data_IF_428189531161
#
_entry.id   IF_428189531161
#
_cell.length_a   1.000
_cell.length_b   1.000
_cell.length_c   1.000
_cell.angle_alpha   90.00
_cell.angle_beta   90.00
_cell.angle_gamma   90.00
#
_symmetry.space_group_name_H-M   'P 1'
#
loop_
_entity.id
_entity.type
_entity.pdbx_description
1 polymer ?
#
# COMPACT_ATOMS: atom_id res chain seq x y z
N UNK A 1 -1.00 8.17 15.42
CA UNK A 1 -2.09 7.86 14.53
C UNK A 1 -2.96 9.06 13.92
N UNK A 2 -3.44 8.33 12.52
CA UNK A 2 -4.36 8.71 11.77
C UNK A 2 -5.74 8.43 12.03
N UNK A 3 -6.89 9.30 11.68
CA UNK A 3 -8.08 9.24 11.94
C UNK A 3 -8.88 8.21 10.46
N UNK A 4 -10.13 7.48 10.63
CA UNK A 4 -10.25 7.01 9.33
C UNK A 4 -10.36 8.11 8.33
N UNK A 5 -10.90 7.77 7.00
CA UNK A 5 -11.18 8.80 6.08
C UNK A 5 -10.19 8.96 4.84
N UNK A 6 -10.29 10.02 4.08
CA UNK A 6 -9.00 9.89 3.09
C UNK A 6 -7.57 10.48 3.21
N UNK A 7 -6.99 9.71 3.51
CA UNK A 7 -5.37 9.60 3.85
C UNK A 7 -4.55 10.33 2.25
N UNK A 8 -4.89 10.10 1.25
CA UNK A 8 -4.26 10.94 0.00
C UNK A 8 -4.88 10.13 -1.21
N UNK A 9 -4.31 10.89 -2.20
CA UNK A 9 -4.67 10.37 -3.93
C UNK A 9 -3.56 9.54 -4.85
N UNK A 10 -4.18 8.41 -5.11
CA UNK A 10 -3.18 8.03 -6.14
C UNK A 10 -3.19 8.65 -7.55
N UNK A 11 -2.11 9.10 -8.19
CA UNK A 11 -2.18 9.79 -9.82
C UNK A 11 -1.40 8.73 -10.55
N UNK A 12 -2.15 8.60 -11.52
CA UNK A 12 -1.76 7.73 -12.93
C UNK A 12 -1.35 8.99 -13.93
N UNK A 13 -0.34 9.37 -14.16
CA UNK A 13 0.25 10.41 -15.07
C UNK A 13 0.23 9.40 -16.78
N UNK A 14 -0.11 10.31 -18.02
CA UNK A 14 0.13 9.93 -18.99
C UNK A 14 1.36 8.81 -19.43
N UNK A 15 2.39 9.20 -18.93
CA UNK A 15 4.02 8.41 -19.46
C UNK A 15 3.51 6.76 -18.35
N UNK A 16 2.62 6.80 -17.63
CA UNK A 16 2.41 5.65 -16.82
C UNK A 16 2.81 5.44 -15.66
N UNK A 17 3.75 6.33 -15.02
CA UNK A 17 4.46 6.87 -14.07
C UNK A 17 3.24 6.78 -12.72
N UNK A 18 2.99 6.23 -11.78
CA UNK A 18 2.56 6.18 -10.63
C UNK A 18 2.74 7.07 -9.67
N UNK A 19 2.19 7.26 -8.78
CA UNK A 19 2.63 8.51 -7.33
C UNK A 19 1.14 8.12 -6.75
N UNK A 20 1.99 8.17 -5.24
CA UNK A 20 0.94 8.44 -4.21
C UNK A 20 1.14 10.11 -3.34
N UNK A 21 0.03 10.72 -3.45
CA UNK A 21 0.33 11.92 -2.89
C UNK A 21 -0.38 11.92 -1.44
N UNK A 22 0.52 12.09 -0.24
CA UNK A 22 -0.21 12.17 1.28
C UNK A 22 0.80 13.44 1.69
N UNK A 23 -0.34 13.66 1.48
CA UNK A 23 -0.21 15.24 2.17
C UNK A 23 0.08 16.27 1.20
N UNK A 24 1.89 16.80 2.08
CA UNK A 24 2.62 17.65 0.92
C UNK A 24 4.02 16.59 0.49
N UNK A 25 3.44 14.85 0.79
CA UNK A 25 4.52 14.27 0.69
C UNK A 25 4.59 13.81 -1.07
N UNK A 26 5.39 12.97 -1.88
CA UNK A 26 4.69 12.69 -3.38
C UNK A 26 5.40 11.07 -3.52
N UNK A 27 4.93 10.20 -3.30
CA UNK A 27 5.81 9.09 -3.29
C UNK A 27 5.79 7.98 -4.58
N UNK A 28 6.59 7.97 -4.99
CA UNK A 28 6.60 7.16 -6.21
C UNK A 28 6.17 5.67 -6.03
N UNK A 29 4.93 4.96 -6.90
CA UNK A 29 4.46 3.25 -6.94
C UNK A 29 5.03 2.84 -7.73
N UNK A 30 5.55 1.67 -7.52
CA UNK A 30 6.30 0.87 -8.26
C UNK A 30 5.77 -0.61 -8.13
N UNK A 31 5.86 -1.48 -9.08
CA UNK A 31 5.27 -2.70 -8.75
C UNK A 31 6.66 -3.62 -7.86
N UNK A 32 5.92 -4.53 -6.64
CA UNK A 32 7.15 -5.02 -5.62
C UNK A 32 7.43 -5.94 -6.55
N UNK A 33 8.09 -6.98 -6.27
CA UNK A 33 8.66 -8.80 -6.51
C UNK A 33 7.50 -9.42 -6.66
N UNK A 34 7.38 -9.92 -7.93
CA UNK A 34 6.23 -11.19 -8.06
C UNK A 34 6.48 -12.16 -7.52
N UNK A 35 5.06 -12.74 -6.81
CA UNK A 35 5.11 -13.87 -5.93
C UNK A 35 4.62 -14.82 -6.92
N UNK A 36 5.30 -16.16 -6.82
CA UNK A 36 4.75 -17.52 -7.61
C UNK A 36 3.95 -17.99 -6.39
N UNK A 37 3.77 -17.94 -4.81
CA UNK A 37 3.45 -18.95 -4.24
C UNK A 37 1.88 -18.41 -3.78
N UNK A 38 1.33 -19.33 -3.23
CA UNK A 38 0.20 -18.92 -2.72
C UNK A 38 0.18 -17.85 -1.77
N UNK A 39 -0.82 -16.79 -1.59
CA UNK A 39 -0.63 -15.70 -0.09
C UNK A 39 -2.38 -15.55 -0.07
N UNK A 40 -2.27 -15.98 1.50
CA UNK A 40 -4.04 -15.82 1.26
C UNK A 40 -4.10 -14.21 2.66
N UNK A 41 -4.77 -13.58 2.23
CA UNK A 41 -5.47 -12.77 3.16
C UNK A 41 -6.61 -13.32 4.41
N UNK A 42 -6.22 -13.20 5.77
CA UNK A 42 -7.08 -13.81 6.83
C UNK A 42 -7.67 -12.94 7.69
N UNK A 43 -8.61 -12.72 7.98
CA UNK A 43 -9.12 -12.15 9.04
C UNK A 43 -9.34 -13.15 10.63
N UNK A 44 -8.65 -12.98 11.44
CA UNK A 44 -8.80 -13.45 12.74
C UNK A 44 -8.93 -13.28 13.83
N UNK A 45 -10.07 -13.02 14.33
CA UNK A 45 -10.96 -12.63 15.62
C UNK A 45 -10.96 -13.34 16.94
N UNK A 46 -9.72 -12.84 17.93
CA UNK A 46 -9.68 -14.13 19.11
C UNK A 46 -10.22 -13.64 20.36
N UNK A 47 -11.31 -13.53 20.50
CA UNK A 47 -12.02 -12.72 21.14
C UNK A 47 -12.76 -14.16 22.08
N UNK A 48 -12.34 -14.11 23.67
CA UNK A 48 -12.70 -15.01 23.83
C UNK A 48 -11.97 -16.33 24.11
N UNK A 49 -12.57 -17.49 24.18
CA UNK A 49 -11.66 -19.06 24.43
C UNK A 49 -11.70 -19.82 23.17
N UNK A 50 -12.63 -19.38 22.15
CA UNK A 50 -13.02 -19.48 20.55
C UNK A 50 -13.00 -18.35 20.32
N UNK A 51 -12.02 -18.59 18.83
CA UNK A 51 -12.17 -18.04 17.85
C UNK A 51 -12.30 -17.76 16.40
N UNK A 52 -12.92 -16.66 15.66
CA UNK A 52 -13.09 -16.64 14.14
C UNK A 52 -11.97 -16.83 13.07
N UNK A 53 -11.52 -17.65 12.37
CA UNK A 53 -10.56 -17.33 11.12
C UNK A 53 -11.36 -17.50 9.96
N UNK A 54 -11.31 -15.86 9.39
CA UNK A 54 -12.14 -16.06 7.69
C UNK A 54 -11.02 -15.84 6.62
N UNK A 55 -11.00 -16.75 5.41
CA UNK A 55 -10.41 -16.47 4.28
C UNK A 55 -10.89 -15.07 3.81
N UNK A 56 -10.50 -13.96 2.96
CA UNK A 56 -10.72 -12.93 2.39
C UNK A 56 -10.21 -12.72 0.83
N UNK A 57 -9.25 -13.90 0.66
CA UNK A 57 -8.53 -13.91 -0.55
C UNK A 57 -7.51 -14.01 -1.27
N UNK A 58 -7.14 -13.87 -1.90
CA UNK A 58 -5.69 -14.60 -2.64
C UNK A 58 -5.05 -12.98 -2.53
N UNK A 59 -3.61 -12.90 -2.16
CA UNK A 59 -2.68 -11.37 -2.48
C UNK A 59 -2.19 -11.89 -3.79
N UNK A 60 -2.33 -10.95 -4.88
CA UNK A 60 -1.95 -11.25 -6.40
C UNK A 60 -0.50 -10.19 -6.67
N UNK A 61 -0.73 -8.90 -6.32
CA UNK A 61 0.01 -8.00 -6.76
C UNK A 61 1.17 -7.47 -5.53
N UNK A 62 1.68 -6.67 -5.30
CA UNK A 62 2.47 -6.25 -4.22
C UNK A 62 2.98 -4.98 -4.99
N UNK A 63 2.72 -3.78 -4.04
CA UNK A 63 3.17 -2.00 -4.46
C UNK A 63 4.07 -1.79 -3.62
N UNK A 64 5.11 -0.97 -3.88
CA UNK A 64 5.60 -0.24 -3.50
C UNK A 64 6.18 1.03 -3.28
N UNK A 65 5.88 1.57 -2.36
CA UNK A 65 6.47 3.38 -2.35
C UNK A 65 7.35 3.81 -1.78
N UNK A 66 7.70 4.86 -2.21
CA UNK A 66 9.19 5.06 -1.79
C UNK A 66 8.94 6.69 -2.11
N UNK A 67 9.84 7.40 -1.22
CA UNK A 67 9.96 8.51 -0.76
C UNK A 67 10.57 9.13 -2.57
N UNK A 68 10.66 10.04 -3.48
CA UNK A 68 10.72 11.09 -4.60
C UNK A 68 12.35 11.51 -3.73
N UNK A 69 13.58 11.06 -3.49
CA UNK A 69 14.48 11.41 -2.91
C UNK A 69 15.19 12.63 -3.30
N UNK A 70 14.93 12.58 -4.61
CA UNK A 70 15.67 13.81 -5.72
C UNK A 70 14.43 14.89 -5.64
N UNK A 71 13.48 14.72 -5.59
CA UNK A 71 12.57 16.16 -5.08
C UNK A 71 12.75 16.37 -3.64
N UNK A 72 12.81 15.58 -2.47
CA UNK A 72 13.40 16.09 -1.16
C UNK A 72 14.87 16.66 -1.11
N UNK A 73 15.66 16.12 -2.05
CA UNK A 73 16.98 16.79 -1.52
C UNK A 73 16.99 17.76 -2.58
N UNK A 74 16.20 18.89 -3.76
CA UNK A 74 16.29 19.38 -4.15
C UNK A 74 15.00 20.42 -3.69
N UNK A 75 14.37 20.29 -2.31
CA UNK A 75 14.00 21.13 -1.52
C UNK A 75 14.41 21.59 -0.14
N UNK A 76 15.88 21.12 -0.26
CA UNK A 76 16.92 21.39 0.82
C UNK A 76 17.83 22.67 1.03
#
# INVERSE_FOLDING_TARGET
>A
DLREGLVGKMLVRKSGRVQLILGQVILDVSLGTSCSFLQELVSINTEGKTGNLTVLGNVRHKMVCSPDFEALLESS
#
